data_IF_555868720282
#
_entry.id   IF_555868720282
#
_cell.length_a   1.000
_cell.length_b   1.000
_cell.length_c   1.000
_cell.angle_alpha   90.00
_cell.angle_beta   90.00
_cell.angle_gamma   90.00
#
_symmetry.space_group_name_H-M   'P 1'
#
loop_
_entity.id
_entity.type
_entity.pdbx_description
1 polymer ?
#
# COMPACT_ATOMS: atom_id res chain seq x y z
N UNK A 1 -22.44 4.53 -7.59
CA UNK A 1 -21.67 5.24 -7.42
C UNK A 1 -21.29 6.93 -8.36
N UNK A 2 -21.16 7.94 -8.68
CA UNK A 2 -20.90 8.70 -9.18
C UNK A 2 -19.23 8.71 -9.68
N UNK A 3 -19.00 8.77 -11.03
CA UNK A 3 -17.20 8.42 -11.49
C UNK A 3 -17.21 10.42 -11.98
N UNK A 4 -16.43 10.37 -11.92
CA UNK A 4 -15.78 12.03 -12.43
C UNK A 4 -14.57 11.67 -13.58
N UNK A 5 -14.57 12.29 -14.64
CA UNK A 5 -13.32 12.10 -15.71
C UNK A 5 -12.88 12.94 -15.87
N UNK A 6 -11.70 13.33 -15.42
CA UNK A 6 -10.65 14.30 -15.87
C UNK A 6 -9.27 14.14 -17.14
N UNK A 7 -8.71 15.01 -17.57
CA UNK A 7 -8.25 14.55 -18.63
C UNK A 7 -7.60 15.49 -18.05
N UNK A 8 -5.86 15.09 -18.34
CA UNK A 8 -4.78 15.57 -17.99
C UNK A 8 -3.37 15.62 -19.02
N UNK A 9 -2.42 16.73 -19.16
CA UNK A 9 -1.46 16.27 -20.60
C UNK A 9 -0.44 15.87 -19.47
N UNK A 10 -0.05 14.27 -19.11
CA UNK A 10 1.14 13.89 -18.80
C UNK A 10 2.28 13.49 -19.53
N UNK A 11 3.20 13.72 -19.59
CA UNK A 11 4.31 13.54 -21.11
C UNK A 11 3.87 13.89 -22.42
N UNK A 12 3.14 15.08 -22.44
CA UNK A 12 2.92 15.80 -23.92
C UNK A 12 1.50 14.87 -24.14
N UNK A 13 1.15 14.00 -23.40
CA UNK A 13 -0.11 13.04 -24.06
C UNK A 13 -1.61 13.41 -23.24
N UNK A 14 -2.36 13.31 -23.40
CA UNK A 14 -3.49 13.49 -23.10
C UNK A 14 -3.98 12.13 -22.18
N UNK A 15 -4.48 12.16 -21.23
CA UNK A 15 -4.45 10.89 -20.46
C UNK A 15 -5.57 11.28 -19.10
N UNK A 16 -7.00 10.32 -19.76
CA UNK A 16 -7.95 9.87 -19.08
C UNK A 16 -7.75 9.37 -17.54
N UNK A 17 -8.47 10.19 -16.31
CA UNK A 17 -8.60 9.69 -14.89
C UNK A 17 -9.93 10.04 -14.52
N UNK A 18 -9.92 8.57 -14.05
CA UNK A 18 -11.76 8.57 -14.08
C UNK A 18 -11.72 8.42 -12.11
N UNK A 19 -11.99 9.68 -11.67
CA UNK A 19 -12.47 9.94 -10.05
C UNK A 19 -13.52 8.73 -9.71
N UNK A 20 -13.46 8.59 -8.28
CA UNK A 20 -14.76 7.37 -7.91
C UNK A 20 -14.93 7.57 -6.52
N UNK A 21 -15.49 7.68 -5.51
CA UNK A 21 -15.57 7.50 -3.63
C UNK A 21 -16.53 5.93 -3.84
N UNK A 22 -15.37 5.00 -3.01
CA UNK A 22 -15.78 3.75 -2.47
C UNK A 22 -16.69 4.05 -0.77
N UNK A 23 -17.54 4.01 -0.41
CA UNK A 23 -18.19 4.44 1.13
C UNK A 23 -18.28 2.74 1.38
N UNK A 24 -18.43 2.53 2.68
CA UNK A 24 -18.43 1.80 3.51
C UNK A 24 -18.75 1.99 5.08
N UNK A 25 -19.49 1.16 5.99
CA UNK A 25 -19.60 1.61 7.16
C UNK A 25 -18.35 0.81 8.15
N UNK A 26 -18.09 1.45 8.99
CA UNK A 26 -16.81 0.95 9.97
C UNK A 26 -16.61 -0.08 10.78
N UNK A 27 -18.07 -0.48 11.01
CA UNK A 27 -18.29 -1.13 11.81
C UNK A 27 -19.14 -2.31 11.70
N UNK A 28 -19.58 -2.61 10.38
CA UNK A 28 -20.20 -3.74 10.14
C UNK A 28 -19.56 -4.29 9.04
N UNK A 29 -18.75 -3.48 8.16
CA UNK A 29 -17.90 -4.00 6.41
C UNK A 29 -16.64 -3.95 7.17
N UNK A 30 -15.78 -3.55 8.51
CA UNK A 30 -14.74 -4.22 7.98
C UNK A 30 -14.57 -5.25 9.44
N UNK A 31 -14.21 -6.88 8.80
CA UNK A 31 -13.96 -7.58 9.89
C UNK A 31 -12.80 -7.52 10.70
N UNK A 32 -12.72 -7.78 11.64
CA UNK A 32 -11.70 -8.21 12.26
C UNK A 32 -10.72 -6.94 12.49
N UNK A 33 -11.22 -5.93 12.58
CA UNK A 33 -10.90 -4.61 13.12
C UNK A 33 -11.15 -4.65 14.27
N UNK A 34 -9.93 -3.91 14.73
CA UNK A 34 -10.18 -3.62 16.14
C UNK A 34 -11.38 -2.91 17.15
N UNK A 35 -12.12 -2.37 16.27
CA UNK A 35 -13.22 -1.78 16.51
C UNK A 35 -14.54 -2.28 17.10
N UNK A 36 -14.32 -3.63 17.04
CA UNK A 36 -15.28 -5.24 16.63
C UNK A 36 -15.68 -5.20 18.08
N UNK A 37 -15.93 -4.21 19.02
CA UNK A 37 -16.85 -4.58 19.84
C UNK A 37 -18.50 -4.12 19.14
N UNK A 38 -19.04 -4.92 19.15
CA UNK A 38 -20.29 -5.05 18.24
C UNK A 38 -21.20 -4.23 18.66
N UNK A 39 -20.74 -3.13 18.18
CA UNK A 39 -21.65 -1.89 18.40
C UNK A 39 -23.14 -1.75 17.19
N UNK A 40 -23.96 -1.61 17.09
CA UNK A 40 -25.28 -1.43 16.45
C UNK A 40 -24.53 0.14 15.88
N UNK A 41 -23.82 1.12 16.18
CA UNK A 41 -23.23 1.97 15.37
C UNK A 41 -23.56 1.84 13.92
N UNK A 42 -23.87 2.89 13.35
CA UNK A 42 -23.66 3.05 11.72
C UNK A 42 -22.73 4.63 11.93
N UNK A 43 -21.25 4.30 11.42
CA UNK A 43 -20.60 4.78 10.89
C UNK A 43 -19.68 4.89 9.20
N UNK A 44 -20.56 5.46 9.11
CA UNK A 44 -19.87 5.43 7.17
C UNK A 44 -18.67 6.60 7.16
N UNK A 45 -17.75 5.97 6.22
CA UNK A 45 -16.64 5.92 5.60
C UNK A 45 -16.64 6.10 4.24
N UNK A 46 -15.65 7.35 3.63
CA UNK A 46 -15.66 7.44 2.53
C UNK A 46 -14.23 7.42 1.69
N UNK A 47 -13.86 7.14 1.09
CA UNK A 47 -12.38 7.06 0.37
C UNK A 47 -12.60 7.55 -1.46
N UNK A 48 -11.44 8.23 -1.79
CA UNK A 48 -11.31 8.05 -2.88
C UNK A 48 -10.65 7.37 -3.71
N UNK A 49 -10.86 6.93 -4.93
CA UNK A 49 -9.77 5.95 -5.51
C UNK A 49 -10.29 6.62 -7.30
N UNK A 50 -9.01 6.23 -8.19
CA UNK A 50 -8.56 6.96 -9.28
C UNK A 50 -8.44 5.76 -9.90
N UNK A 51 -8.70 5.26 -11.22
CA UNK A 51 -8.74 4.83 -12.29
C UNK A 51 -7.95 5.26 -13.35
N UNK A 52 -6.48 4.87 -13.82
CA UNK A 52 -5.89 5.18 -15.16
C UNK A 52 -6.34 4.00 -15.88
N UNK A 53 -6.93 4.18 -17.38
CA UNK A 53 -6.57 3.39 -18.60
C UNK A 53 -5.76 3.44 -19.24
N UNK A 54 -4.49 2.46 -19.69
CA UNK A 54 -3.76 2.82 -20.78
C UNK A 54 -4.20 2.76 -22.44
N UNK A 55 -3.79 3.58 -23.10
CA UNK A 55 -4.32 3.75 -24.45
C UNK A 55 -4.69 2.42 -24.86
N UNK A 56 -4.23 1.64 -24.74
CA UNK A 56 -4.47 -0.24 -25.44
C UNK A 56 -5.48 -0.30 -24.66
N UNK A 57 -6.21 -0.38 -24.17
CA UNK A 57 -7.21 -0.34 -22.91
C UNK A 57 -8.44 -0.40 -23.88
N UNK A 58 -9.11 -1.63 -24.19
CA UNK A 58 -10.47 -1.53 -24.72
C UNK A 58 -11.56 -2.67 -24.01
N UNK A 59 -13.06 -1.93 -24.40
CA UNK A 59 -14.22 -2.58 -23.22
C UNK A 59 -14.22 -3.81 -23.87
N UNK A 60 -14.39 -4.36 -24.82
CA UNK A 60 -14.71 -5.20 -25.41
C UNK A 60 -13.50 -6.32 -25.89
N UNK A 61 -12.28 -6.18 -25.51
CA UNK A 61 -11.07 -6.55 -26.00
C UNK A 61 -10.56 -7.63 -24.55
N UNK A 62 -9.23 -7.75 -25.08
CA UNK A 62 -8.19 -9.09 -23.90
C UNK A 62 -8.70 -7.90 -22.73
N UNK A 63 -8.28 -8.62 -21.18
CA UNK A 63 -8.22 -7.92 -19.95
C UNK A 63 -7.25 -7.45 -19.80
N UNK A 64 -7.36 -5.94 -19.20
CA UNK A 64 -6.21 -4.87 -19.04
C UNK A 64 -5.70 -5.38 -17.70
N UNK A 65 -4.11 -5.90 -17.51
CA UNK A 65 -3.46 -6.46 -16.14
C UNK A 65 -3.68 -5.39 -15.59
N UNK A 66 -4.29 -4.98 -13.81
CA UNK A 66 -4.53 -4.43 -13.23
C UNK A 66 -3.40 -3.69 -12.02
N UNK A 67 -3.19 -3.07 -11.74
CA UNK A 67 -2.00 -2.64 -10.87
C UNK A 67 -2.26 -2.01 -9.76
N UNK A 68 -2.89 -1.92 -8.31
CA UNK A 68 -3.25 -1.34 -7.80
C UNK A 68 -2.03 -0.38 -7.28
N UNK A 69 -2.31 0.63 -6.43
CA UNK A 69 -1.13 1.39 -6.26
C UNK A 69 -1.14 2.47 -4.75
N UNK A 70 -0.22 2.26 -3.92
CA UNK A 70 -0.43 2.76 -2.34
C UNK A 70 0.55 3.96 -2.39
N UNK A 71 -0.26 5.26 -2.50
CA UNK A 71 0.55 6.44 -1.85
C UNK A 71 1.69 6.39 -0.54
N UNK A 72 2.82 7.20 -0.31
CA UNK A 72 3.51 7.59 1.02
C UNK A 72 2.37 8.48 1.37
N UNK A 73 3.07 8.56 2.85
CA UNK A 73 2.76 9.09 4.00
C UNK A 73 2.22 10.68 3.37
N UNK A 74 0.96 11.55 3.94
CA UNK A 74 1.04 12.82 3.19
C UNK A 74 0.57 12.82 1.80
N UNK A 75 0.48 11.53 1.21
CA UNK A 75 0.11 11.62 -0.57
C UNK A 75 -1.37 11.63 -0.32
N UNK A 76 -1.91 11.60 -1.77
CA UNK A 76 -3.37 11.48 -2.27
C UNK A 76 -3.35 10.81 -3.16
N UNK A 77 -4.24 10.44 -3.91
CA UNK A 77 -4.76 9.66 -5.10
C UNK A 77 -4.95 10.62 -6.16
N UNK A 78 -3.55 10.02 -6.97
CA UNK A 78 -3.49 10.73 -8.15
C UNK A 78 -2.93 12.11 -8.43
N UNK A 79 -2.08 12.39 -7.30
CA UNK A 79 -1.40 14.33 -7.09
C UNK A 79 -1.12 14.71 -8.54
N UNK A 80 -1.70 14.45 -9.67
CA UNK A 80 -1.10 15.40 -10.77
C UNK A 80 -1.87 16.80 -10.62
N UNK A 81 -2.86 16.83 -9.92
CA UNK A 81 -3.38 18.09 -9.73
C UNK A 81 -2.51 19.22 -8.59
N UNK A 82 -1.62 18.63 -7.48
CA UNK A 82 -0.96 19.02 -6.61
C UNK A 82 0.49 19.04 -7.04
N UNK A 83 0.64 18.23 -7.91
CA UNK A 83 2.78 18.03 -8.31
C UNK A 83 3.31 17.29 -7.17
N UNK A 84 2.78 16.94 -5.89
CA UNK A 84 3.45 16.54 -4.72
C UNK A 84 2.98 14.85 -4.37
N UNK A 85 2.56 14.36 -5.39
CA UNK A 85 1.37 12.92 -4.83
C UNK A 85 2.65 11.92 -5.69
N UNK A 86 2.68 11.11 -5.10
CA UNK A 86 3.31 9.74 -5.20
C UNK A 86 3.63 8.87 -6.40
N UNK A 87 2.88 9.35 -7.48
CA UNK A 87 2.61 8.01 -8.88
C UNK A 87 3.35 8.93 -9.78
N UNK A 88 4.43 9.36 -9.50
CA UNK A 88 5.94 9.34 -10.47
C UNK A 88 5.85 8.19 -11.36
N UNK A 89 5.67 6.99 -10.63
CA UNK A 89 5.53 5.75 -11.56
C UNK A 89 4.63 5.45 -12.43
N UNK A 90 3.05 5.82 -12.10
CA UNK A 90 1.89 5.47 -13.09
C UNK A 90 2.47 5.06 -14.62
N UNK A 91 2.91 6.80 -14.79
CA UNK A 91 3.20 7.30 -16.34
C UNK A 91 3.65 6.07 -17.15
N UNK A 92 5.25 5.03 -16.25
CA UNK A 92 5.44 4.32 -16.66
C UNK A 92 5.09 2.82 -16.91
N UNK A 93 3.93 2.93 -15.50
CA UNK A 93 2.83 1.40 -16.00
C UNK A 93 1.81 1.46 -17.12
N UNK A 94 1.44 2.86 -17.48
CA UNK A 94 0.17 3.22 -18.30
C UNK A 94 1.34 2.92 -19.77
N UNK A 95 2.64 3.58 -19.69
CA UNK A 95 3.23 3.15 -20.80
C UNK A 95 3.24 1.40 -20.70
N UNK A 96 3.06 0.67 -20.27
CA UNK A 96 3.49 -0.72 -20.49
C UNK A 96 2.37 -1.48 -20.36
N UNK A 97 1.11 -0.38 -20.89
CA UNK A 97 -0.20 -0.89 -21.34
C UNK A 97 -0.89 -1.80 -19.43
N UNK A 98 -0.53 -1.59 -18.44
CA UNK A 98 -0.90 -1.51 -16.79
C UNK A 98 -2.06 -0.42 -17.21
N UNK A 99 -3.65 -0.74 -16.50
CA UNK A 99 -4.40 -0.12 -15.55
C UNK A 99 -4.33 0.02 -14.55
N UNK A 100 -3.63 1.24 -13.65
CA UNK A 100 -3.68 1.72 -12.48
C UNK A 100 -4.76 2.12 -11.77
N UNK A 101 -4.94 1.84 -11.00
CA UNK A 101 -6.02 1.90 -9.92
C UNK A 101 -5.01 2.35 -8.39
N UNK A 102 -5.32 3.95 -8.15
CA UNK A 102 -4.39 4.25 -7.20
C UNK A 102 -5.79 4.79 -5.98
N UNK A 103 -5.72 4.35 -4.40
CA UNK A 103 -6.56 4.75 -3.33
C UNK A 103 -5.88 5.16 -2.22
N UNK A 104 -7.27 6.18 -1.95
CA UNK A 104 -6.61 6.73 -0.92
C UNK A 104 -6.93 6.05 0.67
N UNK A 105 -6.19 6.16 1.68
CA UNK A 105 -7.17 5.86 2.83
C UNK A 105 -7.89 7.10 3.21
N UNK A 106 -9.19 6.50 4.01
CA UNK A 106 -10.17 7.15 4.68
C UNK A 106 -9.91 8.36 5.84
N UNK A 107 -8.61 8.28 6.05
CA UNK A 107 -7.90 9.09 7.03
C UNK A 107 -7.77 10.41 5.90
N UNK A 108 -8.27 12.02 6.42
CA UNK A 108 -7.97 12.67 5.73
C UNK A 108 -6.56 13.82 5.70
N UNK A 109 -5.64 12.84 6.26
CA UNK A 109 -4.33 13.32 6.54
C UNK A 109 -3.36 12.50 5.52
N UNK A 110 -4.32 11.25 4.49
CA UNK A 110 -2.98 10.45 4.09
C UNK A 110 -2.17 9.79 4.78
N UNK A 111 -2.23 9.72 6.01
CA UNK A 111 -1.45 8.96 7.33
C UNK A 111 -2.10 7.93 7.39
N UNK A 112 -2.51 6.27 6.61
CA UNK A 112 -3.10 5.71 7.07
C UNK A 112 -2.47 3.91 7.85
N UNK A 113 -1.02 4.13 7.45
CA UNK A 113 0.00 3.02 8.12
C UNK A 113 -1.19 1.54 7.90
N UNK A 114 -1.26 1.42 6.31
CA UNK A 114 -2.07 0.27 6.30
C UNK A 114 -3.16 -0.28 7.67
N UNK A 115 -3.84 0.69 8.04
CA UNK A 115 -5.06 0.49 8.91
C UNK A 115 -6.19 -0.38 8.23
N UNK A 116 -6.91 -1.46 9.28
CA UNK A 116 -7.90 -2.32 8.24
C UNK A 116 -8.79 -1.48 7.68
N UNK A 117 -9.27 -0.02 7.46
CA UNK A 117 -10.01 0.72 6.91
C UNK A 117 -9.59 0.72 5.46
N UNK A 118 -8.43 1.12 5.22
CA UNK A 118 -7.67 1.57 4.46
C UNK A 118 -7.75 0.10 3.20
N UNK A 119 -7.15 -0.76 3.77
CA UNK A 119 -7.16 -2.06 3.05
C UNK A 119 -8.28 -2.56 2.63
N UNK A 120 -9.44 -2.38 3.32
CA UNK A 120 -11.36 -2.92 3.00
C UNK A 120 -11.21 -1.69 1.88
N UNK A 121 -11.21 -0.47 2.13
CA UNK A 121 -11.39 0.24 1.16
C UNK A 121 -10.74 0.30 -0.59
N UNK A 122 -9.60 0.00 -0.57
CA UNK A 122 -8.86 -0.40 -1.17
C UNK A 122 -9.36 -1.89 -2.00
N UNK A 123 -9.75 -3.00 -1.46
CA UNK A 123 -10.39 -4.13 -2.12
C UNK A 123 -11.60 -3.45 -2.40
N UNK A 124 -12.54 -2.57 -1.86
CA UNK A 124 -13.97 -1.94 -2.56
C UNK A 124 -13.97 -1.40 -3.13
N UNK A 125 -12.80 -0.62 -4.16
CA UNK A 125 -12.39 0.03 -5.14
C UNK A 125 -11.84 -0.79 -6.47
N UNK A 126 -11.13 -1.86 -5.69
CA UNK A 126 -11.16 -3.17 -6.49
C UNK A 126 -11.99 -3.62 -7.44
N UNK A 127 -12.96 -4.00 -6.35
CA UNK A 127 -14.51 -4.85 -6.46
C UNK A 127 -15.04 -4.24 -7.16
N UNK A 128 -14.88 -2.54 -7.62
CA UNK A 128 -15.50 -1.67 -8.26
C UNK A 128 -15.16 -1.99 -10.03
N UNK A 129 -13.71 -1.26 -9.89
CA UNK A 129 -12.79 -1.39 -10.69
C UNK A 129 -12.81 -2.65 -11.83
N UNK A 130 -12.76 -3.75 -11.39
CA UNK A 130 -12.89 -5.12 -11.99
C UNK A 130 -14.84 -5.44 -12.69
N UNK A 131 -15.72 -5.03 -11.90
CA UNK A 131 -17.19 -4.58 -12.29
C UNK A 131 -17.40 -4.41 -13.33
N UNK A 132 -16.54 -3.13 -13.28
CA UNK A 132 -17.56 -1.76 -14.06
C UNK A 132 -16.40 -1.50 -15.52
N UNK A 133 -15.18 -2.32 -15.35
CA UNK A 133 -14.12 -2.36 -16.56
C UNK A 133 -13.91 -3.33 -16.68
N UNK A 134 -12.87 -3.77 -17.86
CA UNK A 134 -12.87 -4.94 -18.49
C UNK A 134 -11.74 -5.40 -17.98
N UNK A 135 -11.21 -5.32 -16.74
CA UNK A 135 -9.84 -5.56 -16.01
C UNK A 135 -9.63 -7.28 -15.64
N UNK A 136 -8.05 -7.44 -15.05
CA UNK A 136 -7.84 -8.63 -14.77
C UNK A 136 -8.55 -8.76 -13.39
N UNK A 137 -9.17 -9.96 -13.02
CA UNK A 137 -9.32 -10.14 -11.52
C UNK A 137 -8.57 -10.40 -10.81
N UNK A 138 -6.89 -10.64 -11.56
CA UNK A 138 -5.61 -10.78 -10.56
C UNK A 138 -4.56 -9.71 -10.49
N UNK A 139 -4.48 -9.13 -9.70
CA UNK A 139 -3.84 -7.68 -9.41
C UNK A 139 -1.83 -7.80 -9.32
N UNK A 140 -1.32 -6.93 -9.83
CA UNK A 140 -0.40 -6.41 -9.45
C UNK A 140 -0.57 -4.94 -7.72
N UNK A 141 0.56 -5.50 -6.77
CA UNK A 141 0.09 -4.09 -6.27
C UNK A 141 1.81 -3.53 -5.74
N UNK A 142 1.51 -2.30 -5.56
CA UNK A 142 2.83 -1.55 -5.54
C UNK A 142 2.21 -0.45 -4.00
N UNK A 143 3.67 0.04 -3.65
CA UNK A 143 3.53 1.12 -2.50
C UNK A 143 4.80 1.91 -2.29
N UNK A 144 4.75 2.96 -1.89
CA UNK A 144 5.90 3.38 -1.66
C UNK A 144 6.24 4.10 -0.29
N UNK A 145 6.67 4.24 0.34
CA UNK A 145 6.91 4.36 1.69
C UNK A 145 6.06 3.60 3.08
N UNK A 146 5.09 4.61 3.51
CA UNK A 146 4.10 4.25 3.79
C UNK A 146 3.35 3.16 2.94
N UNK A 147 2.98 3.18 1.88
CA UNK A 147 2.17 2.47 1.04
C UNK A 147 2.70 1.11 0.80
N UNK A 148 4.31 0.94 1.18
CA UNK A 148 5.11 -0.53 0.97
C UNK A 148 4.07 -1.15 2.25
N UNK A 149 3.90 -0.47 3.92
CA UNK A 149 3.20 -1.33 4.52
C UNK A 149 1.58 -1.43 4.65
N UNK A 150 1.09 -0.61 3.83
CA UNK A 150 -0.08 -0.93 2.94
C UNK A 150 -0.16 -2.20 1.93
N UNK A 151 1.38 -2.07 1.51
CA UNK A 151 0.98 -3.30 0.39
C UNK A 151 0.90 -4.38 0.84
N UNK A 152 1.85 -4.44 2.32
CA UNK A 152 2.08 -6.23 2.82
C UNK A 152 0.69 -6.54 3.00
N UNK A 153 0.32 -5.69 3.98
CA UNK A 153 -0.87 -5.58 4.99
C UNK A 153 -2.30 -6.07 3.71
N UNK A 154 -2.11 -5.22 2.49
CA UNK A 154 -3.01 -5.87 1.91
C UNK A 154 -3.29 -7.16 0.83
N UNK A 155 -1.66 -7.54 0.68
CA UNK A 155 -1.03 -9.15 0.26
C UNK A 155 -1.72 -10.12 1.23
N UNK A 156 -1.79 -9.64 2.70
CA UNK A 156 -1.48 -10.41 4.00
C UNK A 156 -3.53 -11.11 3.84
N UNK A 157 -4.38 -9.87 3.94
CA UNK A 157 -5.87 -9.70 4.02
C UNK A 157 -6.05 -10.11 2.39
N UNK A 158 -5.69 -10.17 1.26
CA UNK A 158 -6.55 -10.97 0.09
C UNK A 158 -5.30 -11.18 -0.75
N UNK A 159 -4.77 -12.54 -0.27
CA UNK A 159 -3.74 -13.18 -0.99
C UNK A 159 -3.94 -13.44 -2.58
N UNK A 160 -5.49 -14.06 -2.44
CA UNK A 160 -6.09 -14.53 -3.62
C UNK A 160 -5.94 -13.90 -5.00
N UNK A 161 -5.98 -13.04 -4.38
CA UNK A 161 -5.81 -11.89 -5.87
C UNK A 161 -4.88 -11.14 -6.48
N UNK A 162 -3.72 -11.49 -5.66
CA UNK A 162 -2.19 -10.96 -5.58
C UNK A 162 -1.32 -11.72 -6.33
N UNK A 163 -0.69 -11.58 -7.30
CA UNK A 163 0.24 -12.21 -8.28
C UNK A 163 1.77 -11.94 -7.78
N UNK A 164 1.61 -10.59 -7.94
CA UNK A 164 3.50 -10.13 -7.30
C UNK A 164 3.33 -8.61 -6.62
N UNK A 165 3.82 -8.10 -6.30
CA UNK A 165 4.16 -6.56 -4.94
C UNK A 165 5.62 -6.35 -5.62
N UNK A 166 5.59 -4.80 -5.84
CA UNK A 166 7.16 -3.88 -5.92
C UNK A 166 6.76 -3.00 -5.18
N UNK A 167 7.84 -2.70 -3.93
CA UNK A 167 7.69 -1.39 -2.95
C UNK A 167 9.17 -0.65 -3.32
N UNK A 168 8.84 0.37 -3.30
CA UNK A 168 10.06 1.34 -3.17
C UNK A 168 9.77 2.21 -1.43
N UNK A 169 11.14 1.69 -1.21
CA UNK A 169 11.52 2.67 0.62
C UNK A 169 10.54 2.07 1.33
N UNK A 170 9.76 0.63 1.38
CA UNK A 170 8.57 0.92 1.96
C UNK A 170 8.94 0.77 3.65
N UNK A 171 7.71 1.42 4.14
CA UNK A 171 8.36 1.22 5.90
C UNK A 171 7.12 -0.02 6.20
N UNK A 172 8.32 -0.36 6.96
CA UNK A 172 8.20 -1.85 7.19
C UNK A 172 7.31 -2.23 8.90
N UNK A 173 8.05 -1.52 9.61
CA UNK A 173 8.08 -1.98 10.85
C UNK A 173 7.00 -0.56 11.52
N UNK A 174 6.12 -0.41 12.59
CA UNK A 174 5.60 0.31 13.48
C UNK A 174 5.77 0.68 14.78
N UNK A 175 6.74 -0.42 14.92
CA UNK A 175 7.09 -0.62 16.41
C UNK A 175 8.44 0.62 17.32
N UNK A 176 8.91 1.17 15.82
CA UNK A 176 10.12 1.84 16.13
C UNK A 176 11.63 1.12 16.04
N UNK A 177 11.85 -0.36 16.97
CA UNK A 177 12.55 -1.22 17.09
C UNK A 177 12.76 -2.62 16.52
N UNK A 178 14.08 -2.76 16.41
CA UNK A 178 14.67 -3.59 15.40
C UNK A 178 15.21 -4.58 16.49
N UNK A 179 15.05 -5.64 15.64
CA UNK A 179 15.84 -6.73 16.85
C UNK A 179 17.21 -6.97 17.45
N UNK A 180 18.04 -5.81 16.52
CA UNK A 180 19.37 -5.67 17.31
C UNK A 180 19.65 -4.04 17.78
N UNK A 181 18.21 -3.39 18.20
CA UNK A 181 18.70 -2.45 19.04
C UNK A 181 18.68 -0.94 18.18
N UNK A 182 18.55 -1.15 16.51
CA UNK A 182 18.96 0.06 15.65
C UNK A 182 17.20 0.58 15.95
N UNK A 183 17.12 2.09 15.54
CA UNK A 183 16.26 2.58 15.79
C UNK A 183 15.29 3.18 14.42
N UNK A 184 14.13 2.56 13.89
CA UNK A 184 13.47 2.97 13.33
C UNK A 184 12.93 4.52 13.58
N UNK A 185 14.01 5.30 12.74
CA UNK A 185 13.49 6.78 13.27
C UNK A 185 11.63 6.51 13.15
N UNK A 186 11.10 7.41 13.46
CA UNK A 186 9.60 7.64 14.02
C UNK A 186 8.50 7.69 13.57
N UNK A 187 8.08 5.87 13.70
CA UNK A 187 6.63 5.65 13.59
C UNK A 187 6.15 5.79 14.77
N UNK A 188 6.88 6.19 16.36
CA UNK A 188 6.67 5.60 17.55
C UNK A 188 7.31 6.97 18.51
N UNK A 189 7.71 8.10 17.38
CA UNK A 189 8.29 9.12 18.39
C UNK A 189 7.27 10.12 18.93
N UNK A 190 7.18 9.85 20.24
CA UNK A 190 6.76 10.51 21.58
C UNK A 190 6.56 12.38 21.13
N UNK A 191 7.58 12.90 19.94
CA UNK A 191 7.84 14.25 19.97
C UNK A 191 6.47 14.65 19.38
N UNK A 192 5.73 15.73 19.80
CA UNK A 192 5.28 16.56 19.12
C UNK A 192 5.86 17.36 17.86
N UNK A 193 5.85 17.09 16.66
CA UNK A 193 6.32 17.78 16.02
C UNK A 193 6.42 19.20 15.67
N UNK A 194 7.69 19.45 15.42
CA UNK A 194 8.03 20.95 15.30
C UNK A 194 6.62 22.41 14.75
N UNK A 195 5.68 21.84 13.88
CA UNK A 195 4.31 22.43 13.73
C UNK A 195 3.16 22.26 14.47
N UNK A 196 3.36 21.69 15.83
CA UNK A 196 2.16 21.45 16.84
C UNK A 196 1.44 20.38 16.80
N UNK A 197 1.52 19.41 15.52
CA UNK A 197 0.67 18.60 14.76
C UNK A 197 0.73 16.94 15.62
N UNK A 198 -0.07 16.17 16.30
CA UNK A 198 0.00 15.04 17.07
C UNK A 198 1.16 14.54 16.18
N UNK A 199 1.92 13.79 17.25
CA UNK A 199 3.04 12.72 16.80
C UNK A 199 2.59 11.65 16.02
N UNK A 200 3.18 11.09 15.34
CA UNK A 200 3.02 10.08 14.66
C UNK A 200 2.20 8.89 15.44
N UNK A 201 2.93 8.72 16.23
CA UNK A 201 1.83 7.47 17.37
C UNK A 201 0.82 7.66 17.52
N UNK A 202 0.68 9.08 18.12
CA UNK A 202 -0.79 9.10 18.24
C UNK A 202 -1.63 9.37 16.67
N UNK A 203 -1.45 9.64 15.83
CA UNK A 203 -2.50 9.52 14.51
C UNK A 203 -2.35 8.15 14.66
N UNK A 204 -1.54 7.09 14.36
CA UNK A 204 -1.64 5.48 14.77
C UNK A 204 -2.73 5.17 15.48
N UNK A 205 -2.56 5.56 16.62
CA UNK A 205 -3.85 5.15 17.55
C UNK A 205 -5.26 5.48 17.27
N UNK A 206 -5.16 6.73 16.69
CA UNK A 206 -6.50 7.25 16.28
C UNK A 206 -6.89 6.46 15.07
N UNK A 207 -5.94 6.08 14.18
CA UNK A 207 -6.09 5.65 12.94
C UNK A 207 -6.37 3.96 12.92
N UNK A 208 -5.98 3.36 13.89
CA UNK A 208 -6.56 1.96 14.12
C UNK A 208 -7.79 1.77 15.32
N UNK A 209 -7.73 3.12 15.84
CA UNK A 209 -8.99 3.42 16.92
C UNK A 209 -8.69 2.16 18.41
N UNK A 210 -7.61 2.44 18.76
CA UNK A 210 -6.93 1.69 19.86
C UNK A 210 -7.57 2.65 20.60
N UNK A 211 -8.18 2.12 22.06
CA UNK A 211 -8.50 2.62 23.37
C UNK A 211 -7.35 3.22 24.11
N UNK A 212 -6.69 2.40 23.95
CA UNK A 212 -4.86 3.26 25.03
C UNK A 212 -3.57 2.72 24.15
N UNK A 213 -2.90 3.41 24.55
CA UNK A 213 -1.70 2.87 23.66
C UNK A 213 -0.74 1.55 24.18
N UNK A 214 -0.78 0.87 25.29
CA UNK A 214 -0.81 -0.64 25.71
C UNK A 214 -1.24 -1.34 24.72
N UNK A 215 -2.77 -1.42 23.66
CA UNK A 215 -3.25 -1.83 23.14
C UNK A 215 -2.80 -2.08 21.87
N UNK A 216 -2.21 -0.42 21.69
CA UNK A 216 -1.45 -0.42 20.39
C UNK A 216 -0.63 -1.24 19.93
N UNK A 217 0.42 -1.78 20.97
CA UNK A 217 1.38 -2.75 21.20
C UNK A 217 1.17 -4.22 20.70
N UNK A 218 0.28 -4.37 21.55
CA UNK A 218 -0.27 -5.78 21.46
C UNK A 218 -1.29 -6.26 19.75
N UNK A 219 -1.99 -5.42 19.42
CA UNK A 219 -3.08 -5.49 18.50
C UNK A 219 -2.08 -5.12 16.95
N UNK A 220 -1.01 -4.22 17.16
CA UNK A 220 -0.41 -3.98 15.61
C UNK A 220 0.70 -5.12 15.32
N UNK A 221 0.60 -6.15 16.12
CA UNK A 221 1.42 -7.60 15.67
C UNK A 221 1.10 -8.08 14.52
N UNK A 222 -0.39 -8.31 14.13
CA UNK A 222 -1.18 -8.68 13.01
C UNK A 222 -1.23 -7.69 11.83
N UNK A 223 -0.98 -6.04 12.25
CA UNK A 223 -0.52 -5.30 10.87
C UNK A 223 0.97 -4.99 10.89
N UNK A 224 1.78 -5.34 11.74
CA UNK A 224 3.39 -5.02 11.41
C UNK A 224 4.15 -6.17 10.37
N UNK A 225 3.91 -4.97 9.27
CA UNK A 225 5.03 -5.90 8.40
C UNK A 225 6.19 -6.91 8.85
N UNK A 226 6.50 -6.18 9.84
CA UNK A 226 8.50 -6.45 10.23
C UNK A 226 7.87 -8.09 11.20
N UNK A 227 7.23 -8.48 11.79
CA UNK A 227 6.78 -9.55 12.53
C UNK A 227 6.20 -10.44 11.57
N UNK A 228 7.15 -11.14 10.79
CA UNK A 228 6.61 -12.11 9.43
C UNK A 228 6.17 -13.36 9.90
N UNK A 229 4.65 -14.16 9.98
CA UNK A 229 4.79 -15.20 10.37
C UNK A 229 4.44 -16.00 9.44
N UNK A 230 4.48 -17.59 9.75
CA UNK A 230 3.58 -18.41 9.29
C UNK A 230 2.63 -19.37 10.18
N UNK A 231 2.09 -20.02 9.39
CA UNK A 231 0.73 -20.50 10.51
C UNK A 231 0.19 -21.74 9.68
N UNK A 232 -0.24 -22.93 10.42
CA UNK A 232 -0.56 -23.81 9.51
C UNK A 232 -2.34 -23.68 9.09
N UNK A 233 -2.56 -23.71 8.29
CA UNK A 233 -4.09 -23.21 7.35
C UNK A 233 -4.86 -24.42 7.66
N UNK A 234 -6.16 -24.88 7.34
CA UNK A 234 -7.12 -25.89 8.14
C UNK A 234 -6.81 -27.39 7.26
N UNK A 235 -5.85 -27.14 6.19
CA UNK A 235 -5.41 -28.00 5.52
C UNK A 235 -4.29 -28.85 6.01
N UNK A 236 -3.81 -28.17 6.92
CA UNK A 236 -2.41 -29.24 7.13
C UNK A 236 -0.98 -28.07 7.17
N UNK A 237 -1.18 -27.50 5.92
CA UNK A 237 -0.49 -26.91 5.42
C UNK A 237 0.57 -25.78 6.18
N UNK A 238 1.55 -25.61 5.94
CA UNK A 238 2.42 -24.27 6.07
C UNK A 238 2.10 -22.83 5.37
N UNK A 239 1.21 -21.88 5.90
CA UNK A 239 1.55 -20.77 5.15
C UNK A 239 2.04 -20.32 5.34
N UNK A 240 3.13 -18.90 4.37
CA UNK A 240 3.71 -18.00 4.61
C UNK A 240 3.46 -16.72 4.27
N UNK A 241 3.79 -15.89 5.23
CA UNK A 241 3.01 -14.43 5.21
C UNK A 241 4.72 -13.63 4.39
N UNK A 242 4.49 -12.91 3.76
CA UNK A 242 3.81 -12.53 2.29
C UNK A 242 3.53 -14.02 1.23
N UNK A 243 2.82 -14.26 0.90
CA UNK A 243 2.28 -15.11 0.06
C UNK A 243 2.54 -15.32 -1.49
N UNK A 244 3.18 -14.12 -1.77
CA UNK A 244 3.42 -13.73 -3.23
C UNK A 244 4.40 -13.48 -3.54
N UNK A 245 5.16 -13.49 -4.84
CA UNK A 245 6.66 -12.47 -5.00
C UNK A 245 6.76 -11.20 -4.46
N UNK A 246 7.62 -10.69 -4.59
CA UNK A 246 7.90 -9.20 -3.79
C UNK A 246 9.08 -8.91 -4.44
N UNK A 247 9.48 -7.53 -4.61
CA UNK A 247 10.49 -7.11 -5.26
C UNK A 247 10.49 -5.61 -3.95
N UNK A 248 11.47 -5.08 -3.75
CA UNK A 248 12.00 -4.24 -3.44
C UNK A 248 12.99 -3.26 -3.65
N UNK A 249 13.24 -2.21 -3.66
CA UNK A 249 14.31 -0.99 -3.68
C UNK A 249 14.18 0.18 -2.97
N UNK A 250 15.51 -0.21 -2.52
CA UNK A 250 15.86 0.61 -1.10
C UNK A 250 17.31 1.50 -1.48
N UNK A 251 17.50 2.79 -1.41
CA UNK A 251 18.15 3.30 -1.05
C UNK A 251 19.29 3.10 0.53
N UNK A 252 20.49 3.31 -0.03
CA UNK A 252 21.52 3.09 1.12
C UNK A 252 21.70 4.34 2.23
N UNK A 253 21.53 5.54 1.32
CA UNK A 253 21.11 6.98 2.58
C UNK A 253 19.90 7.53 2.21
N UNK A 254 18.78 6.46 2.76
CA UNK A 254 17.37 6.43 2.89
C UNK A 254 17.37 6.82 4.73
N UNK A 255 17.48 8.38 5.14
CA UNK A 255 17.60 8.49 6.50
C UNK A 255 16.01 8.85 6.86
N UNK A 256 15.10 8.71 5.96
CA UNK A 256 13.43 8.27 6.54
C UNK A 256 12.75 6.85 6.57
N UNK A 257 13.38 6.04 6.10
CA UNK A 257 13.30 4.45 6.04
C UNK A 257 14.93 3.97 6.40
N UNK A 258 15.09 3.64 7.13
CA UNK A 258 16.36 2.91 7.63
C UNK A 258 16.61 1.60 6.83
N UNK A 259 17.50 1.47 5.86
CA UNK A 259 18.07 0.52 4.52
C UNK A 259 18.14 -0.84 5.63
N UNK A 260 18.71 -0.73 6.99
CA UNK A 260 18.99 -1.71 7.80
C UNK A 260 17.85 -2.79 7.95
N UNK A 261 16.65 -1.80 8.23
CA UNK A 261 15.84 -2.37 8.68
C UNK A 261 15.06 -3.08 7.83
N UNK A 262 15.00 -2.44 6.56
CA UNK A 262 14.48 -3.38 5.26
C UNK A 262 15.53 -4.47 4.94
N UNK A 263 16.47 -4.57 4.97
CA UNK A 263 17.27 -5.63 5.04
C UNK A 263 16.73 -7.05 5.78
N UNK A 264 16.59 -6.30 7.08
CA UNK A 264 16.47 -7.55 8.11
C UNK A 264 14.73 -7.82 8.11
N UNK A 265 14.38 -6.95 7.37
CA UNK A 265 12.89 -7.89 7.02
C UNK A 265 12.73 -8.66 5.63
N UNK A 266 13.75 -8.32 4.83
CA UNK A 266 14.14 -8.98 3.85
C UNK A 266 14.66 -10.72 4.28
N UNK A 267 15.83 -10.48 5.06
CA UNK A 267 16.20 -11.80 5.46
C UNK A 267 15.61 -12.58 5.99
N UNK A 268 14.45 -11.83 6.89
CA UNK A 268 13.89 -12.61 8.08
C UNK A 268 12.24 -13.10 6.85
N UNK A 269 11.45 -12.52 6.27
CA UNK A 269 10.96 -12.85 4.75
C UNK A 269 11.50 -14.38 4.03
N UNK A 270 12.43 -14.45 3.41
CA UNK A 270 13.50 -15.46 2.96
C UNK A 270 13.66 -16.55 3.96
N UNK A 271 13.93 -16.18 5.42
CA UNK A 271 13.95 -17.61 6.18
C UNK A 271 12.55 -18.16 6.23
N UNK A 272 11.43 -17.36 6.01
CA UNK A 272 10.26 -18.01 6.03
C UNK A 272 9.95 -18.41 5.29
N UNK A 273 10.94 -18.38 3.77
CA UNK A 273 10.75 -19.26 2.56
C UNK A 273 9.78 -18.91 1.49
N UNK A 274 9.42 -16.89 1.85
CA UNK A 274 8.93 -16.07 0.59
C UNK A 274 9.82 -15.90 -0.20
N UNK A 275 9.36 -15.97 -1.50
CA UNK A 275 10.18 -15.45 -2.69
C UNK A 275 10.40 -13.47 -2.37
N UNK A 276 11.60 -13.04 -2.29
CA UNK A 276 11.39 -11.45 -2.00
C UNK A 276 13.17 -11.22 -2.97
N UNK A 277 12.59 -10.41 -3.37
CA UNK A 277 14.22 -9.68 -4.21
C UNK A 277 14.37 -8.22 -3.68
N UNK A 278 15.67 -7.77 -3.18
CA UNK A 278 16.25 -6.44 -3.02
C UNK A 278 17.19 -5.89 -4.12
N UNK A 279 17.13 -4.65 -4.29
CA UNK A 279 18.00 -4.36 -4.31
C UNK A 279 18.46 -2.54 -3.76
N UNK A 280 19.06 -2.18 -3.00
CA UNK A 280 20.14 -1.65 -2.75
C UNK A 280 20.59 -0.57 -3.96
N UNK A 281 20.22 0.92 -3.79
CA UNK A 281 20.59 1.35 -4.47
C UNK A 281 21.62 2.56 -3.84
N UNK A 282 22.64 2.69 -4.38
CA UNK A 282 24.10 2.93 -3.51
C UNK A 282 23.57 4.58 -3.84
N UNK A 283 23.80 5.61 -2.89
CA UNK A 283 23.80 7.07 -2.66
C UNK A 283 22.48 7.41 -2.44
N UNK A 284 21.47 6.25 -3.06
CA UNK A 284 20.01 7.13 -2.86
C UNK A 284 19.26 7.23 -1.88
N UNK A 285 18.54 8.37 -1.09
CA UNK A 285 17.69 8.71 0.09
C UNK A 285 16.14 8.56 -0.33
N UNK A 286 15.38 8.62 0.93
CA UNK A 286 14.21 8.49 0.59
C UNK A 286 13.52 9.41 -0.96
N UNK A 287 13.45 8.18 -1.93
CA UNK A 287 13.04 9.00 -3.30
C UNK A 287 12.97 7.79 -4.18
N UNK A 288 12.02 7.99 -5.07
CA UNK A 288 12.04 6.69 -6.08
C UNK A 288 12.76 7.61 -7.36
N UNK A 289 13.41 7.27 -8.33
CA UNK A 289 14.25 6.75 -9.39
C UNK A 289 13.69 6.34 -10.60
N UNK A 290 14.29 6.96 -11.72
CA UNK A 290 13.88 6.30 -12.84
C UNK A 290 14.12 4.81 -13.23
N UNK A 291 14.86 4.31 -12.28
CA UNK A 291 15.74 3.09 -12.53
C UNK A 291 14.68 2.17 -11.56
N UNK A 292 14.29 2.19 -10.79
CA UNK A 292 12.98 1.61 -9.70
C UNK A 292 11.98 1.68 -10.71
N UNK A 293 11.58 2.64 -11.32
CA UNK A 293 10.22 2.39 -12.17
C UNK A 293 10.65 1.41 -13.22
N UNK A 294 11.89 2.04 -14.64
CA UNK A 294 12.02 0.90 -15.34
C UNK A 294 12.15 -0.75 -14.62
N UNK A 295 12.75 -1.21 -13.33
CA UNK A 295 12.86 -2.38 -13.01
C UNK A 295 11.41 -2.58 -12.61
N UNK A 296 10.33 -2.00 -11.71
CA UNK A 296 9.14 -2.32 -11.56
C UNK A 296 8.30 -3.16 -12.49
N UNK A 297 8.31 -2.20 -13.81
CA UNK A 297 7.46 -2.67 -15.38
C UNK A 297 8.64 -3.88 -15.45
N UNK A 298 9.92 -4.32 -15.63
CA UNK A 298 10.40 -5.22 -15.64
C UNK A 298 10.05 -6.77 -14.78
N UNK A 299 10.18 -6.02 -13.43
CA UNK A 299 9.18 -7.28 -12.49
C UNK A 299 8.22 -7.46 -12.79
N UNK A 300 6.81 -6.67 -12.75
CA UNK A 300 5.58 -7.35 -13.10
C UNK A 300 5.57 -8.02 -14.43
N UNK A 301 5.89 -7.50 -15.41
CA UNK A 301 5.44 -8.41 -16.83
C UNK A 301 6.46 -9.89 -16.53
N UNK A 302 7.04 -10.31 -15.56
CA UNK A 302 7.23 -11.65 -15.23
C UNK A 302 6.15 -12.85 -14.55
N UNK A 303 4.75 -11.80 -14.31
CA UNK A 303 3.87 -12.38 -13.58
C UNK A 303 2.41 -12.14 -14.36
N UNK A 304 2.62 -11.87 -15.72
CA UNK A 304 1.42 -11.79 -16.66
C UNK A 304 1.80 -12.75 -17.83
#
# INVERSE_FOLDING_TARGET
>A
MEEIRKTYVVNEKEREYIYFKVRFNRFRDISGSIAHEVSDKEEWAETEAVLCLPESYTADGDETQLVLSFHGAGGRVCAQEDKTGGVAYVPKLYEAGYAVLDICGAEPHGLTMGCPEHIFAAYKAYRYAIKHYNLSDKVLVMGASMGGHVTINFINTYPSIVLAAGMFYPRLNMDGVTVDGHYCIGTWDKTTRKDGNPSTKDRIIDIYRFPSEEWCEERTIGFNPYRVRSFINQEGKRVVIPPCPIKIWQGTEDVTVDPVMVQEFVDSVKRAGCYIELHMLEGIGHKTTPVMRDELVMWFNRFI
#
